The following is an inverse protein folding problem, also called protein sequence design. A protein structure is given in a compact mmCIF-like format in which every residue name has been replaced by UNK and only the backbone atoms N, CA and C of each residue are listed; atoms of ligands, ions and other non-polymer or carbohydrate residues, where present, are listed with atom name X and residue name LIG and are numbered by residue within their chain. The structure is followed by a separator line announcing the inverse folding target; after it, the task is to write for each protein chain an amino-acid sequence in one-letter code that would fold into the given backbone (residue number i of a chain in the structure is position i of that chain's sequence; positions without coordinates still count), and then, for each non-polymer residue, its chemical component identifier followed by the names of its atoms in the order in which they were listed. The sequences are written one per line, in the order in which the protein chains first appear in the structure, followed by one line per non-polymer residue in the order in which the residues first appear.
data_IF_760528921651
#
_entry.id   IF_760528921651
#
_cell.length_a   1.000
_cell.length_b   1.000
_cell.length_c   1.000
_cell.angle_alpha   90.00
_cell.angle_beta   90.00
_cell.angle_gamma   90.00
#
_symmetry.space_group_name_H-M   'P 1'
#
loop_
_entity.id
_entity.type
_entity.pdbx_description
1 polymer ?
#
# COMPACT_ATOMS: atom_id res chain seq x y z
N UNK A 1 -5.76 -16.32 8.34
CA UNK A 1 -6.30 -15.05 8.71
C UNK A 1 -5.73 -14.83 10.32
N UNK A 2 -4.18 -14.51 9.94
CA UNK A 2 -3.20 -13.81 11.31
C UNK A 2 -2.27 -12.78 11.13
N UNK A 3 -2.31 -11.47 11.97
CA UNK A 3 -1.05 -11.06 12.35
C UNK A 3 -1.38 -9.03 12.43
N UNK A 4 -2.88 -9.08 11.72
CA UNK A 4 -3.19 -7.90 12.47
C UNK A 4 -4.03 -8.28 13.96
N UNK A 5 -4.82 -8.78 13.78
CA UNK A 5 -5.30 -8.99 14.73
C UNK A 5 -4.69 -9.03 16.07
N UNK A 6 -3.87 -9.31 16.58
CA UNK A 6 -3.12 -9.41 17.39
C UNK A 6 -2.74 -7.97 18.17
N UNK A 7 -2.42 -6.81 17.20
CA UNK A 7 -2.12 -5.56 17.50
C UNK A 7 -3.25 -4.71 18.01
N UNK A 8 -4.58 -4.80 17.43
CA UNK A 8 -5.30 -4.45 17.87
C UNK A 8 -6.15 -4.47 19.57
N UNK A 9 -5.61 -5.91 19.90
CA UNK A 9 -5.80 -6.17 21.50
C UNK A 9 -4.84 -5.89 22.75
N UNK A 10 -4.07 -5.02 22.05
CA UNK A 10 -3.10 -4.17 22.97
C UNK A 10 -3.09 -2.73 23.52
N UNK A 11 -3.39 -2.17 22.03
CA UNK A 11 -3.48 -0.72 21.89
C UNK A 11 -5.44 0.22 22.85
N UNK A 12 -4.10 1.33 23.26
CA UNK A 12 -5.36 2.01 23.51
C UNK A 12 -6.92 2.68 22.44
N UNK A 13 -7.72 2.72 22.43
CA UNK A 13 -9.26 3.41 21.63
C UNK A 13 -8.30 4.64 21.41
N UNK A 14 -8.00 5.43 21.65
CA UNK A 14 -7.72 6.46 21.37
C UNK A 14 -6.14 6.60 20.44
N UNK A 15 -5.25 5.45 20.85
CA UNK A 15 -4.52 5.73 19.76
C UNK A 15 -4.66 5.04 18.28
N UNK A 16 -5.64 4.33 18.43
CA UNK A 16 -6.23 3.55 17.09
C UNK A 16 -7.43 4.59 16.27
N UNK A 17 -7.40 5.59 17.04
CA UNK A 17 -8.23 6.51 16.24
C UNK A 17 -7.39 7.55 15.64
N UNK A 18 -6.18 7.94 16.13
CA UNK A 18 -5.40 8.76 16.04
C UNK A 18 -4.69 8.22 15.00
N UNK A 19 -4.23 6.93 14.54
CA UNK A 19 -3.93 5.92 13.16
C UNK A 19 -4.51 6.45 12.06
N UNK A 20 -5.91 5.99 12.57
CA UNK A 20 -6.47 6.19 11.26
C UNK A 20 -7.23 7.29 10.55
N UNK A 21 -7.10 8.60 12.08
CA UNK A 21 -7.00 10.08 11.36
C UNK A 21 -5.95 10.11 10.48
N UNK A 22 -4.82 10.11 10.80
CA UNK A 22 -3.43 9.87 10.24
C UNK A 22 -3.70 9.16 8.52
N UNK A 23 -3.92 7.73 8.75
CA UNK A 23 -3.77 6.87 7.73
C UNK A 23 -5.33 7.40 6.18
N UNK A 24 -6.07 7.70 7.02
CA UNK A 24 -6.95 7.71 5.91
C UNK A 24 -7.33 9.37 6.07
N UNK A 25 -6.59 10.45 6.53
CA UNK A 25 -6.67 11.79 6.18
C UNK A 25 -8.17 12.12 6.74
N UNK A 26 -8.30 11.91 7.75
CA UNK A 26 -9.83 12.13 8.93
C UNK A 26 -9.46 13.60 9.26
N UNK A 27 -10.27 14.82 8.80
CA UNK A 27 -10.18 15.55 9.18
C UNK A 27 -10.22 15.86 11.31
N UNK A 28 -9.67 17.14 11.64
CA UNK A 28 -9.60 17.33 13.02
C UNK A 28 -11.36 17.36 13.71
N UNK A 29 -12.32 17.50 13.19
CA UNK A 29 -12.89 17.61 13.49
C UNK A 29 -13.96 15.78 13.56
N UNK A 30 -14.14 15.24 12.44
CA UNK A 30 -14.07 14.15 12.52
C UNK A 30 -13.56 13.37 13.71
N UNK A 31 -11.91 12.68 13.76
CA UNK A 31 -11.28 12.81 14.73
C UNK A 31 -12.18 12.72 16.11
N UNK A 32 -12.14 14.30 16.66
CA UNK A 32 -12.70 14.54 18.20
C UNK A 32 -13.90 14.09 18.32
N UNK A 33 -14.60 14.35 17.17
CA UNK A 33 -16.12 13.36 17.30
C UNK A 33 -15.90 11.96 17.56
N UNK A 34 -15.17 11.01 16.80
CA UNK A 34 -14.53 9.57 17.37
C UNK A 34 -14.21 9.24 18.37
N UNK A 35 -12.66 10.46 18.98
CA UNK A 35 -12.28 10.09 20.33
C UNK A 35 -13.57 10.40 21.32
N UNK A 36 -14.64 11.53 21.31
CA UNK A 36 -15.31 11.40 22.25
C UNK A 36 -16.80 9.96 22.72
N UNK A 37 -16.94 9.76 21.10
CA UNK A 37 -17.47 8.79 21.00
C UNK A 37 -17.08 7.18 21.34
N UNK A 38 -15.42 7.17 21.71
CA UNK A 38 -14.99 6.14 22.22
C UNK A 38 -15.57 5.88 23.55
N UNK A 39 -16.24 7.05 24.47
CA UNK A 39 -16.08 6.80 25.77
C UNK A 39 -17.43 6.92 26.46
N UNK A 40 -18.75 7.36 25.10
CA UNK A 40 -19.59 6.88 25.62
C UNK A 40 -21.02 7.40 24.15
N UNK A 41 -21.64 6.44 23.94
CA UNK A 41 -22.78 6.81 22.80
C UNK A 41 -23.24 8.21 23.87
N UNK A 42 -23.83 9.39 22.31
CA UNK A 42 -24.28 10.49 22.37
C UNK A 42 -24.86 10.88 21.61
N UNK A 43 -25.78 12.17 21.93
CA UNK A 43 -26.65 12.23 20.72
C UNK A 43 -25.73 13.87 20.05
N UNK A 44 -26.01 14.36 18.97
CA UNK A 44 -25.76 15.52 18.05
C UNK A 44 -25.39 16.75 18.98
N UNK A 45 -26.04 17.37 19.90
CA UNK A 45 -26.07 18.49 20.90
C UNK A 45 -24.94 18.12 21.67
N UNK A 46 -24.77 16.97 22.49
CA UNK A 46 -23.81 16.71 23.35
C UNK A 46 -22.29 16.84 22.69
N UNK A 47 -22.04 16.21 21.52
CA UNK A 47 -21.30 16.30 20.53
C UNK A 47 -20.72 17.43 20.29
N UNK A 48 -21.51 18.25 19.85
CA UNK A 48 -21.27 19.49 19.48
C UNK A 48 -20.89 20.33 20.65
N UNK A 49 -21.48 20.60 22.29
CA UNK A 49 -21.05 20.89 22.88
C UNK A 49 -19.45 20.34 23.92
N UNK A 50 -19.34 19.15 23.47
CA UNK A 50 -17.92 18.33 23.32
C UNK A 50 -17.17 19.26 22.86
N UNK A 51 -17.02 18.90 21.42
CA UNK A 51 -16.08 19.11 20.86
C UNK A 51 -16.22 20.84 19.94
N UNK A 52 -16.94 21.39 20.30
CA UNK A 52 -16.72 23.05 19.98
C UNK A 52 -17.69 23.05 18.02
N UNK A 53 -17.82 22.01 17.91
CA UNK A 53 -18.01 21.99 16.13
C UNK A 53 -18.81 22.76 15.93
N UNK A 54 -19.48 23.88 14.89
CA UNK A 54 -20.44 24.58 14.57
C UNK A 54 -21.77 23.59 14.57
N UNK A 55 -22.77 23.96 14.68
CA UNK A 55 -24.43 23.48 14.82
C UNK A 55 -25.05 22.71 13.03
N UNK A 56 -24.40 24.08 12.50
CA UNK A 56 -24.15 23.44 11.03
C UNK A 56 -23.81 22.46 9.96
N UNK A 57 -22.45 22.45 10.66
CA UNK A 57 -21.53 21.08 10.70
C UNK A 57 -21.70 19.86 10.82
N UNK A 58 -22.38 20.06 11.98
CA UNK A 58 -22.05 18.76 13.08
C UNK A 58 -22.61 17.48 12.45
N UNK A 59 -23.88 17.72 11.84
CA UNK A 59 -24.86 16.54 11.45
C UNK A 59 -24.43 15.98 9.75
N UNK A 60 -23.76 16.82 8.59
CA UNK A 60 -22.40 16.69 7.94
C UNK A 60 -21.85 15.69 8.09
N UNK A 61 -21.32 15.83 9.65
CA UNK A 61 -19.70 15.27 9.59
C UNK A 61 -20.26 14.02 9.96
N UNK A 62 -21.42 14.03 11.23
CA UNK A 62 -22.15 12.79 11.75
C UNK A 62 -22.54 11.65 10.66
N UNK A 63 -23.11 12.34 9.29
CA UNK A 63 -23.74 11.72 8.42
C UNK A 63 -22.11 10.97 7.50
N UNK A 64 -21.32 11.71 7.15
CA UNK A 64 -20.19 11.13 6.55
C UNK A 64 -19.82 10.39 7.00
N UNK A 65 -19.22 10.39 8.88
CA UNK A 65 -18.85 9.05 9.42
C UNK A 65 -19.67 7.51 9.65
N UNK A 66 -20.99 8.09 9.63
CA UNK A 66 -22.33 7.15 9.25
C UNK A 66 -21.51 6.06 7.86
N UNK A 67 -21.61 7.29 6.84
CA UNK A 67 -21.41 6.44 5.55
C UNK A 67 -20.02 5.64 5.35
N UNK A 68 -18.88 6.33 6.21
CA UNK A 68 -17.91 5.29 6.25
C UNK A 68 -18.28 4.10 7.18
N UNK A 69 -19.10 4.12 8.10
CA UNK A 69 -19.46 2.85 8.68
C UNK A 69 -18.69 2.93 10.12
N UNK A 70 -17.88 3.93 10.50
CA UNK A 70 -17.33 4.28 11.65
C UNK A 70 -18.14 4.24 12.91
N UNK A 71 -19.17 4.81 12.89
CA UNK A 71 -20.23 5.41 14.22
C UNK A 71 -21.18 4.56 13.36
N UNK A 72 -22.58 4.10 14.60
CA UNK A 72 -23.78 3.45 14.51
C UNK A 72 -24.64 5.03 14.65
N UNK A 73 -26.04 4.80 13.75
CA UNK A 73 -27.21 5.71 14.10
C UNK A 73 -28.19 4.85 14.81
N UNK A 74 -28.78 4.83 16.19
CA UNK A 74 -29.59 4.31 16.35
C UNK A 74 -30.60 5.00 17.10
N UNK A 75 -31.93 4.88 16.60
CA UNK A 75 -33.45 5.23 17.26
C UNK A 75 -33.45 4.57 18.56
N UNK A 76 -34.16 5.74 20.01
CA UNK A 76 -34.43 4.80 20.45
C UNK A 76 -35.90 4.09 20.62
N UNK A 77 -36.98 5.15 19.51
CA UNK A 77 -38.02 4.70 18.96
C UNK A 77 -38.20 5.71 17.71
N UNK A 78 -38.98 5.26 16.49
CA UNK A 78 -39.73 5.64 15.33
C UNK A 78 -39.62 7.22 15.58
N UNK A 79 -40.34 7.63 16.44
CA UNK A 79 -41.42 8.98 16.58
C UNK A 79 -40.81 9.68 17.50
N UNK A 80 -38.85 9.41 18.67
CA UNK A 80 -38.06 10.57 19.21
C UNK A 80 -37.03 10.86 18.74
N UNK A 81 -36.97 12.17 18.66
CA UNK A 81 -35.34 12.35 18.59
C UNK A 81 -35.17 12.68 20.34
N UNK A 82 -34.09 12.70 20.16
CA UNK A 82 -32.56 13.23 19.02
C UNK A 82 -32.07 11.44 18.67
N UNK A 83 -31.24 11.29 17.29
CA UNK A 83 -30.62 10.05 17.01
C UNK A 83 -29.50 9.88 17.74
N UNK A 84 -29.40 8.94 19.29
CA UNK A 84 -27.66 8.49 19.43
C UNK A 84 -27.01 7.86 18.22
N UNK A 85 -25.62 8.65 18.60
CA UNK A 85 -24.57 8.10 17.51
C UNK A 85 -23.33 7.07 18.49
N UNK A 86 -22.98 6.09 18.33
CA UNK A 86 -22.70 5.32 19.02
C UNK A 86 -20.75 4.51 18.39
N UNK A 87 -20.12 4.19 18.90
CA UNK A 87 -19.14 3.31 18.94
C UNK A 87 -19.02 1.75 19.95
N UNK A 88 -19.94 1.55 20.64
CA UNK A 88 -20.49 0.80 20.96
C UNK A 88 -19.64 -1.05 21.00
N UNK A 89 -19.39 -1.30 19.10
CA UNK A 89 -18.58 -2.34 18.96
C UNK A 89 -17.62 -2.06 18.35
N UNK A 90 -16.71 -1.08 18.65
CA UNK A 90 -15.41 -0.64 18.80
C UNK A 90 -14.81 -1.13 17.20
N UNK A 91 -14.12 -2.45 17.53
CA UNK A 91 -13.50 -3.29 16.65
C UNK A 91 -14.47 -3.52 15.69
N UNK A 92 -15.65 -4.19 15.35
CA UNK A 92 -16.42 -4.17 14.04
C UNK A 92 -16.53 -2.62 13.97
N UNK A 93 -16.53 -1.60 14.41
CA UNK A 93 -17.11 -0.15 13.40
C UNK A 93 -15.40 -0.17 12.54
N UNK A 94 -14.39 -0.14 13.67
CA UNK A 94 -12.88 0.38 12.61
C UNK A 94 -13.30 -0.83 11.88
N UNK A 95 -13.32 -2.29 11.48
CA UNK A 95 -13.50 -3.10 10.48
C UNK A 95 -14.55 -2.98 9.24
N UNK A 96 -15.50 -2.39 9.21
CA UNK A 96 -16.73 -1.87 8.77
C UNK A 96 -15.74 -0.36 7.93
N UNK A 97 -15.19 0.60 8.82
CA UNK A 97 -14.82 1.61 7.94
C UNK A 97 -13.25 1.24 7.29
N UNK A 98 -12.55 0.55 7.76
CA UNK A 98 -11.65 0.03 6.95
C UNK A 98 -12.19 -0.98 5.46
N UNK A 99 -13.30 -1.95 6.06
CA UNK A 99 -13.68 -2.32 4.30
C UNK A 99 -14.10 -1.39 3.59
N UNK A 100 -15.14 0.09 3.99
CA UNK A 100 -16.05 0.57 3.36
C UNK A 100 -14.86 1.46 2.21
N UNK A 101 -13.88 2.02 3.36
CA UNK A 101 -12.49 2.73 2.84
C UNK A 101 -12.29 1.82 1.57
N UNK A 102 -11.69 0.53 1.82
CA UNK A 102 -11.26 -0.21 1.28
C UNK A 102 -12.13 -0.83 -0.28
N UNK A 103 -13.65 -0.79 0.03
CA UNK A 103 -14.24 -1.08 -0.82
C UNK A 103 -14.75 0.02 -2.24
N UNK A 104 -14.64 1.40 -1.25
CA UNK A 104 -14.83 2.49 -2.02
C UNK A 104 -13.05 2.92 -2.66
N UNK A 105 -12.24 2.83 -2.22
CA UNK A 105 -10.81 2.53 -3.27
C UNK A 105 -11.26 1.63 -4.35
N UNK A 106 -11.24 0.52 -3.61
CA UNK A 106 -11.89 -0.27 -5.30
C UNK A 106 -12.80 -0.19 -6.19
N UNK A 107 -13.67 0.53 -5.62
CA UNK A 107 -15.02 0.73 -6.72
C UNK A 107 -14.85 1.67 -7.47
N UNK A 108 -14.01 3.01 -6.76
CA UNK A 108 -12.96 4.09 -7.91
C UNK A 108 -12.00 3.89 -8.42
N UNK A 109 -11.29 2.80 -8.23
CA UNK A 109 -10.67 1.81 -9.21
C UNK A 109 -11.13 1.07 -10.19
N UNK A 110 -12.26 0.33 -9.93
CA UNK A 110 -12.89 -0.31 -11.42
C UNK A 110 -13.87 0.80 -12.16
N UNK A 111 -14.34 1.88 -11.26
CA UNK A 111 -15.17 3.08 -12.08
C UNK A 111 -14.27 3.96 -13.49
N UNK A 112 -12.49 3.88 -12.43
CA UNK A 112 -11.40 4.61 -13.34
C UNK A 112 -11.18 3.76 -14.64
N UNK A 113 -11.01 2.45 -14.46
CA UNK A 113 -10.99 1.06 -14.81
C UNK A 113 -11.93 1.12 -15.98
N UNK A 114 -13.30 1.10 -16.01
CA UNK A 114 -14.00 1.08 -16.47
C UNK A 114 -14.55 2.60 -17.87
N UNK A 115 -14.27 3.50 -16.93
CA UNK A 115 -14.08 4.91 -17.44
C UNK A 115 -12.80 4.78 -18.69
N UNK A 116 -11.38 4.11 -18.37
CA UNK A 116 -10.61 4.01 -19.08
C UNK A 116 -10.55 2.94 -20.29
N UNK A 117 -11.18 2.06 -20.08
CA UNK A 117 -12.02 1.23 -20.89
C UNK A 117 -12.98 1.60 -21.92
N UNK A 118 -13.83 2.40 -21.27
CA UNK A 118 -15.05 3.56 -22.30
C UNK A 118 -14.40 4.25 -23.04
N UNK A 119 -12.67 4.58 -22.91
CA UNK A 119 -12.66 6.05 -23.78
C UNK A 119 -11.88 5.65 -25.21
N UNK A 120 -11.85 4.11 -25.27
CA UNK A 120 -11.66 3.59 -26.89
C UNK A 120 -9.72 4.13 -26.99
N UNK A 121 -8.96 4.00 -26.35
CA UNK A 121 -7.63 4.28 -26.81
C UNK A 121 -6.71 2.20 -26.86
N UNK A 122 -7.51 1.24 -27.54
CA UNK A 122 -7.52 0.22 -27.00
C UNK A 122 -5.36 0.08 -27.04
N UNK A 123 -5.26 0.81 -27.94
CA UNK A 123 -3.52 0.56 -28.43
C UNK A 123 -2.91 0.97 -26.80
N UNK A 124 -3.63 1.89 -26.56
CA UNK A 124 -2.54 3.17 -25.06
C UNK A 124 -2.96 2.73 -23.57
N UNK A 125 -3.84 2.29 -23.54
CA UNK A 125 -4.60 1.83 -21.97
C UNK A 125 -5.48 0.59 -22.13
N UNK A 126 -4.55 -0.40 -21.39
CA UNK A 126 -5.16 -2.02 -21.71
C UNK A 126 -5.12 -2.87 -20.32
N UNK A 127 -5.62 -3.99 -20.27
CA UNK A 127 -5.65 -4.66 -18.97
C UNK A 127 -5.01 -5.88 -19.35
N UNK A 128 -4.18 -6.51 -18.60
CA UNK A 128 -3.04 -7.70 -18.63
C UNK A 128 -4.00 -8.71 -17.44
N UNK A 129 -4.85 -9.50 -17.94
CA UNK A 129 -5.31 -10.46 -17.25
C UNK A 129 -5.05 -11.44 -16.98
N UNK A 130 -4.63 -11.95 -15.31
CA UNK A 130 -3.77 -13.36 -15.45
C UNK A 130 -3.84 -13.75 -14.06
N UNK A 131 -2.93 -14.94 -13.76
CA UNK A 131 -2.77 -15.46 -12.43
C UNK A 131 -1.19 -14.19 -12.46
N UNK A 132 -0.99 -14.73 -10.87
CA UNK A 132 0.09 -13.62 -10.58
C UNK A 132 1.31 -13.98 -11.27
N UNK A 133 1.88 -15.31 -12.02
CA UNK A 133 3.19 -15.44 -12.78
C UNK A 133 3.13 -14.80 -13.59
N UNK A 134 2.33 -14.53 -14.34
CA UNK A 134 1.98 -13.85 -15.89
C UNK A 134 2.10 -12.78 -15.41
N UNK A 135 1.42 -11.83 -14.70
CA UNK A 135 2.10 -10.66 -14.12
C UNK A 135 3.16 -9.98 -13.96
N UNK A 136 4.32 -11.20 -13.28
CA UNK A 136 5.24 -10.68 -12.76
C UNK A 136 6.12 -10.99 -14.21
N UNK A 137 5.76 -11.80 -15.25
CA UNK A 137 6.44 -11.87 -16.51
C UNK A 137 6.21 -10.60 -17.45
N UNK A 138 4.77 -9.81 -17.54
CA UNK A 138 4.77 -8.99 -17.70
C UNK A 138 5.77 -7.82 -17.32
N UNK A 139 6.26 -7.52 -16.13
CA UNK A 139 6.88 -6.85 -15.66
C UNK A 139 8.17 -7.17 -15.62
N UNK A 140 8.83 -8.30 -15.70
CA UNK A 140 10.34 -8.80 -15.78
C UNK A 140 10.63 -8.47 -17.41
N UNK A 141 9.38 -8.21 -18.63
CA UNK A 141 9.69 -7.84 -19.78
C UNK A 141 9.92 -6.36 -20.04
N UNK A 142 8.77 -5.69 -19.24
CA UNK A 142 8.94 -4.40 -19.81
C UNK A 142 10.75 -4.04 -18.57
N UNK A 143 11.19 -4.58 -18.11
CA UNK A 143 12.49 -4.31 -17.28
C UNK A 143 13.87 -4.62 -18.23
N UNK A 144 13.61 -5.80 -18.88
CA UNK A 144 14.37 -6.28 -19.97
C UNK A 144 14.40 -5.29 -20.81
N UNK A 145 13.32 -4.80 -21.93
CA UNK A 145 13.36 -3.70 -22.39
C UNK A 145 13.57 -2.40 -22.22
N UNK A 146 13.23 -1.85 -21.26
CA UNK A 146 13.66 -0.83 -20.50
C UNK A 146 14.99 -0.09 -21.06
N UNK A 147 15.08 1.52 -21.04
CA UNK A 147 16.47 2.03 -20.64
C UNK A 147 16.56 2.69 -19.68
N UNK A 148 15.94 2.96 -18.67
CA UNK A 148 15.40 3.75 -17.58
C UNK A 148 14.43 2.32 -16.67
N UNK A 149 14.22 2.69 -14.89
CA UNK A 149 13.10 2.00 -14.68
C UNK A 149 13.02 2.68 -13.50
N UNK A 150 11.57 3.44 -13.24
CA UNK A 150 10.98 3.73 -11.77
C UNK A 150 10.20 2.99 -11.38
N UNK A 151 10.37 2.62 -10.01
CA UNK A 151 9.62 1.89 -9.28
C UNK A 151 8.89 2.34 -7.88
N UNK A 152 7.21 2.36 -7.61
CA UNK A 152 6.51 2.80 -6.42
C UNK A 152 6.26 1.49 -5.66
N UNK A 153 6.62 0.73 -4.77
CA UNK A 153 6.01 -0.26 -4.05
C UNK A 153 5.25 0.10 -3.11
N UNK A 154 3.78 -0.85 -2.95
CA UNK A 154 3.61 -0.86 -2.18
C UNK A 154 3.72 -1.03 -0.87
N UNK A 155 3.16 -0.63 0.40
CA UNK A 155 4.07 -0.93 2.04
C UNK A 155 3.88 -1.98 2.11
N UNK A 156 4.41 -3.32 1.55
CA UNK A 156 4.54 -4.47 1.99
C UNK A 156 4.99 -5.33 1.02
N UNK A 157 5.33 -4.79 -0.14
CA UNK A 157 6.04 -5.77 -0.57
C UNK A 157 7.61 -5.90 -0.62
N UNK A 158 8.07 -7.21 -0.68
CA UNK A 158 9.35 -7.78 -0.25
C UNK A 158 10.36 -6.92 -1.43
N UNK A 159 11.41 -6.34 -1.12
CA UNK A 159 12.28 -5.97 -2.41
C UNK A 159 13.10 -7.49 -2.99
N UNK A 160 13.00 -7.70 -3.96
CA UNK A 160 13.23 -8.94 -4.25
C UNK A 160 14.73 -8.88 -5.18
N UNK A 161 14.75 -7.51 -4.98
CA UNK A 161 15.86 -6.84 -6.34
C UNK A 161 17.15 -7.27 -4.46
N UNK A 162 16.86 -7.09 -3.67
CA UNK A 162 18.12 -6.58 -2.82
C UNK A 162 19.01 -8.22 -2.88
N UNK A 163 18.30 -9.45 -2.66
CA UNK A 163 18.88 -11.09 -2.92
C UNK A 163 19.85 -10.96 -4.12
N UNK A 164 19.65 -10.23 -5.06
CA UNK A 164 20.18 -11.06 -6.37
C UNK A 164 21.62 -10.68 -6.02
N UNK A 165 22.55 -9.87 -5.57
CA UNK A 165 23.73 -10.00 -4.96
C UNK A 165 24.59 -11.43 -4.28
N UNK A 166 23.55 -12.03 -3.85
CA UNK A 166 23.87 -13.32 -3.37
C UNK A 166 24.30 -14.51 -4.35
N UNK A 167 24.80 -15.23 -4.82
CA UNK A 167 25.15 -16.38 -5.45
C UNK A 167 24.05 -17.65 -5.21
N UNK A 168 23.64 -18.30 -6.27
CA UNK A 168 22.48 -18.95 -6.38
C UNK A 168 21.84 -19.59 -5.17
N UNK A 169 22.84 -20.24 -4.53
CA UNK A 169 22.40 -21.08 -3.47
C UNK A 169 22.47 -20.64 -2.19
N UNK A 170 23.06 -19.27 -1.76
CA UNK A 170 22.59 -18.36 -0.80
C UNK A 170 21.46 -17.58 -1.11
N UNK A 171 21.14 -17.20 -2.51
CA UNK A 171 20.01 -16.66 -2.49
C UNK A 171 19.16 -17.62 -2.53
N UNK A 172 18.34 -18.93 -2.78
CA UNK A 172 17.74 -19.74 -2.55
C UNK A 172 17.56 -20.12 -1.02
N UNK A 173 18.71 -19.68 -0.46
CA UNK A 173 18.16 -20.22 0.99
C UNK A 173 17.79 -19.43 1.38
N UNK A 174 18.25 -17.82 1.30
CA UNK A 174 17.56 -16.69 2.13
C UNK A 174 16.20 -16.71 1.81
N UNK A 175 15.89 -16.90 0.18
CA UNK A 175 14.40 -16.82 0.02
C UNK A 175 13.78 -18.12 0.85
N UNK A 176 13.90 -19.68 1.06
CA UNK A 176 13.24 -20.86 1.54
C UNK A 176 13.15 -19.78 3.24
N UNK A 177 14.33 -19.35 3.80
CA UNK A 177 14.16 -18.59 5.21
C UNK A 177 13.12 -17.70 5.28
N UNK A 178 12.98 -16.73 4.49
CA UNK A 178 11.94 -16.00 4.36
C UNK A 178 10.50 -16.66 3.92
N UNK A 179 10.55 -17.49 3.35
CA UNK A 179 9.05 -18.57 2.82
C UNK A 179 8.50 -18.99 4.36
N UNK A 180 9.39 -19.84 5.05
CA UNK A 180 9.27 -20.16 6.35
C UNK A 180 9.02 -19.39 7.41
N UNK A 181 9.33 -18.67 7.32
CA UNK A 181 8.56 -17.24 8.27
C UNK A 181 7.32 -16.46 7.85
N UNK A 182 6.59 -16.67 6.22
CA UNK A 182 6.03 -16.32 6.05
C UNK A 182 4.83 -17.83 6.07
N UNK A 183 3.69 -17.64 6.69
CA UNK A 183 2.73 -18.68 7.30
C UNK A 183 1.78 -18.92 5.61
N UNK A 184 2.44 -19.45 4.76
CA UNK A 184 2.23 -19.57 3.52
C UNK A 184 2.65 -20.84 2.77
N UNK A 185 1.55 -21.77 2.67
CA UNK A 185 2.08 -22.87 2.75
C UNK A 185 2.45 -23.64 1.05
N UNK A 186 3.04 -22.91 0.68
CA UNK A 186 3.70 -23.32 -0.72
C UNK A 186 5.22 -22.51 -1.26
N UNK A 187 6.33 -23.56 -0.79
CA UNK A 187 7.50 -22.74 -1.50
C UNK A 187 7.60 -22.20 -2.72
N UNK A 188 8.38 -20.86 -2.96
CA UNK A 188 7.62 -20.71 -4.57
C UNK A 188 8.83 -21.65 -5.86
N UNK A 189 8.08 -22.14 -6.46
CA UNK A 189 9.40 -23.08 -7.60
C UNK A 189 10.82 -22.33 -7.75
N UNK A 190 11.91 -23.19 -7.23
CA UNK A 190 13.16 -23.01 -7.57
C UNK A 190 13.20 -22.15 -8.97
N UNK A 191 13.20 -22.43 -10.32
CA UNK A 191 12.97 -22.45 -11.45
C UNK A 191 12.52 -20.93 -11.44
N UNK A 192 11.48 -20.85 -11.08
CA UNK A 192 11.12 -19.39 -11.27
C UNK A 192 11.88 -18.34 -9.98
N UNK A 193 12.15 -18.82 -9.38
CA UNK A 193 13.18 -17.57 -8.50
C UNK A 193 14.56 -17.75 -9.00
N UNK A 194 14.69 -18.38 -9.85
CA UNK A 194 16.20 -18.27 -10.77
C UNK A 194 15.73 -17.19 -12.04
N UNK A 195 15.07 -17.53 -11.99
CA UNK A 195 14.22 -16.53 -13.92
C UNK A 195 14.41 -15.09 -12.88
N UNK A 196 13.49 -14.46 -11.94
CA UNK A 196 13.40 -14.03 -11.11
C UNK A 196 15.25 -12.94 -11.37
N UNK A 197 15.61 -13.90 -10.34
CA UNK A 197 16.93 -13.37 -10.29
C UNK A 197 17.86 -12.89 -11.49
N UNK A 198 18.06 -13.64 -12.36
CA UNK A 198 18.43 -13.07 -13.19
C UNK A 198 17.88 -11.92 -14.18
N UNK A 199 16.85 -11.41 -13.97
CA UNK A 199 15.86 -10.68 -14.95
C UNK A 199 16.28 -9.54 -13.65
N UNK A 200 16.68 -9.35 -12.57
CA UNK A 200 16.97 -8.56 -11.51
C UNK A 200 18.57 -8.29 -11.12
N UNK A 201 19.64 -9.15 -11.89
CA UNK A 201 20.60 -9.11 -11.74
C UNK A 201 21.39 -8.05 -12.84
N UNK A 202 20.35 -8.05 -14.17
CA UNK A 202 20.65 -7.75 -15.74
C UNK A 202 20.51 -6.29 -15.17
N UNK A 203 19.06 -6.02 -14.04
CA UNK A 203 18.56 -4.92 -14.27
C UNK A 203 20.19 -3.71 -13.38
N UNK A 204 20.55 -4.54 -12.60
CA UNK A 204 21.38 -3.81 -11.89
C UNK A 204 23.03 -3.89 -12.72
N UNK A 205 23.16 -4.12 -13.78
CA UNK A 205 24.57 -4.31 -14.43
C UNK A 205 23.86 -3.41 -15.84
N UNK A 206 22.58 -2.96 -16.34
CA UNK A 206 22.40 -1.95 -17.44
C UNK A 206 21.31 -0.84 -17.23
N UNK A 207 21.10 -0.80 -16.20
CA UNK A 207 20.09 -0.12 -16.35
C UNK A 207 19.88 1.40 -15.02
N UNK A 208 19.31 2.41 -15.48
CA UNK A 208 19.53 2.97 -14.21
C UNK A 208 17.94 2.79 -13.59
N UNK A 209 18.03 2.75 -11.93
CA UNK A 209 16.45 2.45 -11.27
C UNK A 209 16.55 2.94 -10.33
N UNK A 210 15.58 3.87 -10.32
CA UNK A 210 15.34 4.24 -8.65
C UNK A 210 13.81 3.56 -8.26
N UNK A 211 13.73 3.08 -6.93
CA UNK A 211 13.31 2.49 -6.09
C UNK A 211 12.73 3.58 -4.65
N UNK A 212 11.35 3.51 -4.95
CA UNK A 212 10.56 3.93 -3.51
C UNK A 212 9.66 3.02 -2.68
N UNK A 213 10.20 2.77 -1.45
CA UNK A 213 9.41 1.98 -0.08
C UNK A 213 9.30 2.77 0.72
N UNK A 214 8.34 2.00 1.78
CA UNK A 214 8.27 2.66 2.99
C UNK A 214 9.41 1.95 4.05
N UNK A 215 9.87 3.04 5.12
CA UNK A 215 11.17 2.29 6.32
C UNK A 215 10.29 1.43 6.80
N UNK A 216 8.74 1.05 7.08
CA UNK A 216 8.30 -0.18 7.60
C UNK A 216 8.56 -1.34 6.72
N UNK A 217 8.41 -0.94 5.30
CA UNK A 217 9.03 -2.31 4.34
C UNK A 217 10.33 -3.07 4.88
N UNK A 218 10.83 -1.83 4.80
CA UNK A 218 12.33 -2.26 5.01
C UNK A 218 13.13 -2.97 6.03
N UNK A 219 12.60 -2.08 7.22
CA UNK A 219 12.67 -2.97 8.64
C UNK A 219 12.27 -4.20 8.80
N UNK A 220 11.52 -4.40 8.26
CA UNK A 220 10.37 -5.65 8.05
C UNK A 220 11.74 -6.67 7.41
N UNK A 221 11.81 -6.15 6.21
CA UNK A 221 12.77 -6.87 5.56
C UNK A 221 14.43 -7.17 6.23
N UNK A 222 14.96 -5.87 6.78
CA UNK A 222 15.72 -6.07 7.71
C UNK A 222 16.02 -7.28 8.36
N UNK A 223 14.88 -7.93 9.12
CA UNK A 223 14.54 -9.23 10.16
C UNK A 223 14.62 -10.39 9.98
N UNK A 224 14.79 -10.38 8.40
CA UNK A 224 15.18 -11.61 8.31
C UNK A 224 16.39 -11.95 7.68
N UNK A 225 17.37 -10.74 7.54
CA UNK A 225 18.58 -10.72 7.38
C UNK A 225 19.51 -11.31 8.22
N UNK A 226 20.43 -11.75 8.27
CA UNK A 226 21.53 -11.69 9.09
C UNK A 226 22.48 -10.55 9.20
N UNK A 227 22.92 -9.93 9.91
CA UNK A 227 24.03 -9.04 10.03
C UNK A 227 25.17 -8.65 8.83
N UNK A 228 26.19 -10.44 8.48
CA UNK A 228 26.78 -10.10 7.23
C UNK A 228 26.27 -10.56 6.10
N UNK A 229 24.83 -10.21 5.90
CA UNK A 229 23.90 -10.21 4.40
C UNK A 229 23.76 -9.05 4.55
N UNK A 230 23.16 -8.27 5.49
CA UNK A 230 23.20 -6.93 5.57
C UNK A 230 24.39 -5.85 4.98
N UNK A 231 25.40 -6.47 5.54
CA UNK A 231 26.90 -6.07 4.96
C UNK A 231 27.01 -5.87 3.74
N UNK A 232 26.82 -7.13 3.24
CA UNK A 232 27.38 -7.88 1.57
C UNK A 232 26.08 -6.63 0.89
N UNK A 233 24.50 -6.80 1.22
CA UNK A 233 23.87 -5.91 0.74
C UNK A 233 24.49 -4.45 0.35
N UNK A 234 24.55 -3.99 1.44
CA UNK A 234 25.15 -2.28 1.24
C UNK A 234 26.59 -2.62 0.68
N UNK A 235 27.32 -3.58 0.62
CA UNK A 235 28.72 -3.49 -0.17
C UNK A 235 28.57 -3.09 -1.85
N UNK A 236 27.27 -4.30 -2.09
CA UNK A 236 26.80 -4.31 -3.68
C UNK A 236 26.19 -2.92 -4.27
N UNK A 237 25.22 -2.56 -3.22
CA UNK A 237 24.58 -1.64 -3.54
C UNK A 237 25.28 -0.10 -3.94
N UNK A 238 26.82 -0.31 -2.76
CA UNK A 238 27.57 1.24 -3.09
C UNK A 238 28.30 1.41 -4.35
N UNK A 239 28.49 -0.34 -4.68
CA UNK A 239 29.15 -0.60 -6.19
C UNK A 239 27.94 0.01 -7.47
N UNK A 240 27.15 -0.02 -7.45
CA UNK A 240 25.73 0.15 -8.63
C UNK A 240 25.10 1.15 -8.35
N UNK A 241 26.09 2.37 -8.88
CA UNK A 241 25.53 3.82 -8.96
C UNK A 241 24.47 4.12 -9.56
N UNK A 242 24.06 3.34 -10.45
CA UNK A 242 23.21 3.48 -11.47
C UNK A 242 21.55 2.58 -10.74
N UNK A 243 21.44 2.27 -9.16
CA UNK A 243 20.51 2.51 -8.97
C UNK A 243 20.50 3.07 -7.47
N UNK A 244 19.35 3.29 -7.36
CA UNK A 244 19.29 4.06 -5.83
C UNK A 244 17.71 3.47 -5.39
N UNK A 245 17.56 3.32 -4.00
CA UNK A 245 16.74 2.83 -3.17
C UNK A 245 16.52 4.05 -2.16
N UNK A 246 15.19 4.23 -2.35
CA UNK A 246 14.52 5.77 -1.72
C UNK A 246 13.74 5.06 -0.67
N UNK A 247 13.71 5.69 0.56
CA UNK A 247 13.17 5.02 1.46
C UNK A 247 12.30 6.05 2.21
N UNK A 248 11.20 6.19 2.22
CA UNK A 248 10.48 7.34 3.47
C UNK A 248 9.58 6.66 4.37
N UNK A 249 9.50 7.27 5.14
CA UNK A 249 9.14 6.83 6.58
C UNK A 249 7.72 6.44 6.41
N UNK A 250 6.75 7.26 6.06
CA UNK A 250 5.56 6.82 5.78
C UNK A 250 5.21 6.64 4.67
N UNK A 251 4.80 5.56 3.86
CA UNK A 251 4.70 5.62 2.00
C UNK A 251 3.04 5.15 2.26
N UNK A 252 2.14 5.63 2.20
CA UNK A 252 0.67 5.36 1.90
C UNK A 252 0.89 5.28 0.57
N UNK A 253 0.84 4.07 -0.31
CA UNK A 253 0.06 4.19 -1.66
C UNK A 253 -0.04 2.71 -1.30
N UNK A 254 -1.35 2.62 -2.25
CA UNK A 254 -2.16 1.37 -2.24
C UNK A 254 -2.14 0.28 -3.69
N UNK A 255 -1.29 1.17 -4.26
CA UNK A 255 -0.81 0.18 -5.28
C UNK A 255 0.92 0.08 -5.40
N UNK A 256 1.49 -0.83 -6.02
CA UNK A 256 2.82 -0.44 -6.71
C UNK A 256 2.80 0.32 -8.42
N UNK A 257 3.34 1.07 -8.68
CA UNK A 257 3.85 1.43 -10.02
C UNK A 257 4.81 1.15 -10.76
N UNK A 258 5.25 0.87 -11.67
CA UNK A 258 6.46 0.56 -12.56
C UNK A 258 6.60 1.41 -13.56
N UNK A 259 7.20 2.22 -13.76
CA UNK A 259 7.36 2.70 -15.16
C UNK A 259 9.13 2.65 -15.81
N UNK A 260 8.47 3.04 -16.56
CA UNK A 260 9.91 2.88 -18.08
C UNK A 260 9.66 3.00 -19.19
N UNK A 261 10.94 4.36 -19.79
CA UNK A 261 10.09 5.30 -20.89
C UNK A 261 8.92 5.64 -21.38
N UNK A 262 8.10 4.97 -22.21
CA UNK A 262 6.77 5.17 -22.34
C UNK A 262 5.79 4.30 -22.15
N UNK A 263 6.17 3.45 -20.74
CA UNK A 263 5.57 2.78 -20.24
C UNK A 263 5.31 2.82 -18.90
N UNK A 264 3.91 2.60 -18.42
CA UNK A 264 3.44 2.45 -17.07
C UNK A 264 2.94 0.91 -16.85
N UNK A 265 2.64 0.29 -15.88
CA UNK A 265 2.09 -1.08 -15.57
C UNK A 265 2.38 -0.66 -13.74
N UNK A 266 0.42 -0.99 -13.88
CA UNK A 266 0.22 -1.11 -12.22
C UNK A 266 -0.93 -2.28 -11.95
N UNK A 267 0.16 -3.19 -11.49
CA UNK A 267 -0.66 -4.28 -10.77
C UNK A 267 -1.19 -3.66 -9.71
N UNK A 268 -3.11 -4.70 -9.68
CA UNK A 268 -4.11 -4.17 -8.91
C UNK A 268 -4.50 -5.78 -8.35
N UNK A 269 -4.25 -6.12 -7.17
CA UNK A 269 -4.80 -7.41 -6.67
C UNK A 269 -6.23 -7.43 -6.34
N UNK A 270 -6.82 -8.29 -6.93
CA UNK A 270 -8.53 -8.42 -6.37
C UNK A 270 -8.51 -9.80 -5.30
N UNK A 271 -9.46 -9.76 -4.87
CA UNK A 271 -9.61 -10.34 -3.60
C UNK A 271 -9.43 -11.77 -3.91
N UNK A 272 -9.81 -12.08 -5.19
CA UNK A 272 -9.80 -13.54 -6.01
C UNK A 272 -8.71 -14.20 -6.57
N UNK A 273 -7.49 -13.50 -6.26
CA UNK A 273 -6.21 -14.37 -6.99
C UNK A 273 -6.11 -13.92 -8.31
N UNK A 274 -7.13 -12.59 -8.51
CA UNK A 274 -6.40 -12.78 -9.81
C UNK A 274 -5.82 -11.43 -10.13
N UNK A 275 -4.44 -11.24 -10.68
CA UNK A 275 -3.92 -10.30 -10.67
C UNK A 275 -4.18 -9.58 -12.58
N UNK A 276 -4.24 -8.47 -12.14
CA UNK A 276 -4.82 -7.18 -13.29
C UNK A 276 -3.79 -6.56 -13.34
N UNK A 277 -2.95 -6.26 -14.60
CA UNK A 277 -1.88 -5.29 -14.66
C UNK A 277 -2.94 -4.32 -15.68
N UNK A 278 -3.04 -3.17 -15.36
CA UNK A 278 -3.21 -1.95 -15.86
C UNK A 278 -1.84 -1.58 -16.50
N UNK A 279 -1.79 -1.27 -18.14
CA UNK A 279 -0.82 -1.16 -18.61
C UNK A 279 -1.03 0.10 -19.46
N UNK A 280 -0.39 1.03 -19.67
CA UNK A 280 -0.75 2.49 -19.84
C UNK A 280 0.56 2.77 -20.76
N UNK A 281 0.25 3.25 -21.81
CA UNK A 281 1.28 3.07 -23.21
C UNK A 281 1.17 4.57 -23.10
N UNK A 282 2.14 5.57 -23.54
CA UNK A 282 2.70 7.09 -23.73
C UNK A 282 3.35 8.24 -22.98
N UNK A 283 4.14 9.03 -23.54
CA UNK A 283 4.70 9.68 -22.45
C UNK A 283 4.05 10.80 -21.64
N UNK A 284 2.93 11.16 -21.67
CA UNK A 284 1.79 11.58 -20.40
C UNK A 284 1.77 10.98 -19.63
N UNK A 285 1.94 9.72 -19.45
CA UNK A 285 0.87 8.68 -18.39
C UNK A 285 2.27 8.84 -17.43
N UNK A 286 3.62 8.31 -18.41
CA UNK A 286 4.79 8.49 -17.62
C UNK A 286 5.19 9.83 -16.98
N UNK A 287 4.85 10.97 -17.38
CA UNK A 287 5.14 11.98 -16.84
C UNK A 287 4.43 12.30 -15.34
N UNK A 288 2.82 11.55 -15.48
CA UNK A 288 2.56 12.43 -14.50
C UNK A 288 2.73 11.28 -13.25
N UNK A 289 3.26 10.29 -13.52
CA UNK A 289 3.66 9.10 -12.27
C UNK A 289 5.09 9.53 -11.94
N UNK A 290 5.42 9.92 -12.95
CA UNK A 290 7.19 10.22 -12.65
C UNK A 290 7.50 11.80 -11.85
N UNK A 291 6.31 12.77 -12.09
CA UNK A 291 5.99 13.45 -11.00
C UNK A 291 5.89 13.37 -9.63
N UNK A 292 4.68 12.63 -9.63
CA UNK A 292 4.40 11.54 -8.43
C UNK A 292 5.23 11.28 -7.79
N UNK A 293 6.53 10.00 -8.51
CA UNK A 293 7.19 9.49 -7.78
C UNK A 293 8.53 10.09 -7.27
N UNK A 294 8.18 11.16 -7.88
CA UNK A 294 9.52 12.32 -7.53
C UNK A 294 9.15 13.07 -6.35
N UNK A 295 8.16 13.39 -6.18
CA UNK A 295 7.61 13.94 -5.19
C UNK A 295 8.00 13.29 -4.02
N UNK A 296 8.01 12.03 -3.85
CA UNK A 296 8.64 11.19 -3.02
C UNK A 296 9.91 10.94 -2.57
N UNK A 297 10.85 10.78 -3.79
CA UNK A 297 12.07 10.48 -3.58
C UNK A 297 12.93 12.06 -2.90
N UNK A 298 12.26 13.30 -3.21
CA UNK A 298 12.77 14.80 -2.88
C UNK A 298 12.84 14.02 -1.14
N UNK A 299 11.86 13.79 -0.72
CA UNK A 299 11.32 13.58 0.89
C UNK A 299 11.91 12.11 1.85
N UNK A 300 12.78 11.68 0.61
CA UNK A 300 12.99 10.55 0.96
C UNK A 300 15.12 10.09 1.57
N UNK A 301 15.07 9.21 1.95
CA UNK A 301 16.52 8.91 2.63
C UNK A 301 17.28 7.90 1.61
N UNK A 302 18.38 7.67 1.13
CA UNK A 302 18.72 6.83 1.14
C UNK A 302 18.93 5.48 1.59
N UNK A 303 18.47 4.79 1.32
CA UNK A 303 18.60 2.73 1.88
C UNK A 303 19.54 2.71 2.54
N UNK A 304 20.70 3.10 1.68
CA UNK A 304 22.37 2.13 2.46
C UNK A 304 22.40 3.26 3.83
N UNK A 305 21.93 4.17 3.69
CA UNK A 305 22.04 5.11 4.67
C UNK A 305 21.28 4.80 5.85
N UNK A 306 20.15 3.98 6.03
CA UNK A 306 18.95 2.90 6.87
C UNK A 306 19.44 1.82 7.20
N UNK A 307 20.32 1.28 6.33
CA UNK A 307 20.53 -0.46 6.65
C UNK A 307 21.93 -0.25 7.58
#
# INVERSE_FOLDING_TARGET
MSRLWVIIYVMDKLQIIDQLAENYQLTDNQKSILKFLTSRDSNAEEILKATRISSGRIYKILRELEEFGIINKSFKKPSIKPSIYSMQNFSQNIRNFVDRKLKQSLSSQSAIISNLEMLGDEERIGILTGNKKESDIHIINMFEQAKWIRILHKNVSLPWFLYVFFDEKKFLQIRERIAKQRVIGSSPNKFDLLNKREAYLNLYNTKNVDQVMSRDALLKYKSFLKSDEIEVIKKNLSKCPNIKIHVLDHLITPFSVYLSDNLVLMPVFNKSNESKIIKMKGSEYVDIYNEYISSFITKSQDMVDIL
#
